data_IF_788663095338
#
_entry.id   IF_788663095338
#
_cell.length_a   1.000
_cell.length_b   1.000
_cell.length_c   1.000
_cell.angle_alpha   90.00
_cell.angle_beta   90.00
_cell.angle_gamma   90.00
#
_symmetry.space_group_name_H-M   'P 1'
#
loop_
_entity.id
_entity.type
_entity.pdbx_description
1 polymer ?
#
# COMPACT_ATOMS: atom_id res chain seq x y z
N UNK A 1 -22.47 3.85 -57.65
CA UNK A 1 -22.63 3.13 -56.38
C UNK A 1 -21.68 3.05 -54.94
N UNK A 2 -21.74 3.84 -54.28
CA UNK A 2 -20.53 4.71 -53.72
C UNK A 2 -20.54 3.46 -52.29
N UNK A 3 -19.53 2.76 -52.11
CA UNK A 3 -18.87 2.17 -51.06
C UNK A 3 -18.61 2.74 -49.90
N UNK A 4 -19.67 2.41 -49.01
CA UNK A 4 -19.65 2.93 -47.57
C UNK A 4 -18.62 2.02 -46.92
N UNK A 5 -17.40 3.24 -46.96
CA UNK A 5 -16.54 2.58 -45.47
C UNK A 5 -17.42 2.59 -44.05
N UNK A 6 -17.27 1.31 -43.80
CA UNK A 6 -17.15 0.92 -42.29
C UNK A 6 -15.96 1.44 -41.42
N UNK A 7 -16.33 2.62 -40.95
CA UNK A 7 -15.29 3.07 -39.69
C UNK A 7 -15.00 1.75 -39.14
N UNK A 8 -14.16 0.89 -38.51
CA UNK A 8 -13.95 0.30 -37.81
C UNK A 8 -12.86 0.46 -36.69
N UNK A 9 -13.05 1.67 -36.06
CA UNK A 9 -12.86 2.48 -34.54
C UNK A 9 -13.18 1.33 -34.01
N UNK A 10 -12.26 0.47 -33.61
CA UNK A 10 -12.64 -0.43 -32.32
C UNK A 10 -12.84 0.63 -31.06
N UNK A 11 -13.77 0.87 -30.06
CA UNK A 11 -13.78 1.68 -29.03
C UNK A 11 -12.45 0.83 -27.94
N UNK A 12 -11.35 1.88 -27.83
CA UNK A 12 -10.76 1.99 -26.82
C UNK A 12 -11.55 1.43 -25.46
N UNK A 13 -11.32 0.33 -24.70
CA UNK A 13 -11.42 0.42 -23.62
C UNK A 13 -10.88 1.15 -22.42
N UNK A 14 -11.69 2.04 -21.78
CA UNK A 14 -11.42 3.07 -20.83
C UNK A 14 -10.14 2.47 -19.76
N UNK A 15 -9.06 3.31 -19.96
CA UNK A 15 -7.93 2.46 -18.90
C UNK A 15 -8.31 3.10 -17.57
N UNK A 16 -8.21 1.94 -16.36
CA UNK A 16 -8.32 2.24 -15.29
C UNK A 16 -7.50 3.15 -14.87
N UNK A 17 -7.64 4.25 -13.93
CA UNK A 17 -6.81 4.83 -13.58
C UNK A 17 -6.67 4.81 -11.83
N UNK A 18 -5.58 4.25 -11.42
CA UNK A 18 -5.00 4.00 -10.31
C UNK A 18 -4.51 4.63 -9.37
N UNK A 19 -4.58 5.75 -7.95
CA UNK A 19 -4.01 6.40 -7.57
C UNK A 19 -3.51 5.68 -6.12
N UNK A 20 -2.18 5.80 -5.82
CA UNK A 20 -1.86 5.09 -4.51
C UNK A 20 -1.25 6.38 -3.93
N UNK A 21 -1.78 6.24 -2.80
CA UNK A 21 -1.25 7.21 -1.53
C UNK A 21 -0.30 6.77 -0.31
N UNK A 22 0.62 6.82 -0.44
CA UNK A 22 1.69 6.45 0.61
C UNK A 22 2.28 6.88 1.91
N UNK A 23 2.53 6.58 2.65
CA UNK A 23 2.76 7.71 4.22
C UNK A 23 4.39 8.19 3.26
N UNK A 24 5.70 7.95 2.96
CA UNK A 24 6.57 8.50 2.56
C UNK A 24 7.49 8.26 1.57
N UNK A 25 8.27 8.51 1.26
CA UNK A 25 9.03 8.31 0.44
C UNK A 25 9.91 7.00 0.09
N UNK A 26 10.30 6.14 1.18
CA UNK A 26 10.47 4.89 0.96
C UNK A 26 9.28 4.19 0.55
N UNK A 27 8.71 3.91 0.95
CA UNK A 27 7.21 3.53 0.62
C UNK A 27 6.83 3.97 -1.00
N UNK A 28 7.01 4.72 -1.68
CA UNK A 28 6.74 5.53 -2.84
C UNK A 28 7.67 4.83 -3.94
N UNK A 29 9.27 4.76 -3.65
CA UNK A 29 9.58 4.17 -4.22
C UNK A 29 10.13 2.60 -4.33
N UNK A 30 9.89 2.35 -3.28
CA UNK A 30 9.46 0.49 -3.03
C UNK A 30 8.37 0.23 -3.91
N UNK A 31 7.16 0.80 -3.65
CA UNK A 31 5.77 0.18 -4.66
C UNK A 31 6.19 0.52 -6.43
N UNK A 32 6.73 2.19 -6.53
CA UNK A 32 6.69 2.24 -7.77
C UNK A 32 7.58 0.96 -8.45
N UNK A 33 8.68 1.08 -7.98
CA UNK A 33 9.21 -0.55 -8.44
C UNK A 33 9.11 -1.73 -8.66
N UNK A 34 8.53 -2.05 -7.60
CA UNK A 34 7.51 -3.33 -7.23
C UNK A 34 6.63 -3.70 -8.28
N UNK A 35 5.48 -2.53 -8.67
CA UNK A 35 4.40 -2.30 -9.56
C UNK A 35 5.21 -2.46 -11.27
N UNK A 36 6.36 -1.84 -11.40
CA UNK A 36 6.48 -2.18 -12.65
C UNK A 36 7.50 -3.14 -12.36
N UNK A 37 8.36 -3.84 -11.74
CA UNK A 37 8.71 -5.38 -11.90
C UNK A 37 7.34 -6.34 -11.91
N UNK A 38 6.32 -5.72 -11.62
CA UNK A 38 5.23 -7.11 -11.78
C UNK A 38 4.20 -6.54 -13.00
N UNK A 39 4.60 -5.41 -13.64
CA UNK A 39 3.96 -5.29 -14.86
C UNK A 39 2.60 -4.09 -14.69
N UNK A 40 2.51 -3.78 -13.73
CA UNK A 40 1.54 -2.94 -12.78
C UNK A 40 1.40 -1.43 -13.76
N UNK A 41 2.78 -1.51 -14.01
CA UNK A 41 2.75 0.26 -13.79
C UNK A 41 2.31 1.40 -14.94
N UNK A 42 1.67 0.38 -16.05
CA UNK A 42 1.02 1.39 -17.17
C UNK A 42 0.17 2.52 -16.61
N UNK A 43 -0.77 1.88 -15.34
CA UNK A 43 -2.06 2.95 -15.39
C UNK A 43 -1.69 3.30 -13.58
N UNK A 44 -0.81 3.60 -13.12
CA UNK A 44 -0.43 3.47 -11.77
C UNK A 44 -0.06 4.69 -10.98
N UNK A 45 -0.65 5.60 -10.48
CA UNK A 45 0.04 6.93 -9.91
C UNK A 45 0.30 6.74 -8.59
N UNK A 46 1.58 7.20 -8.10
CA UNK A 46 1.90 7.04 -6.70
C UNK A 46 2.48 8.31 -6.26
N UNK A 47 1.84 8.83 -4.83
CA UNK A 47 2.23 9.53 -4.52
C UNK A 47 2.49 9.72 -2.61
N UNK A 48 3.62 9.93 -1.87
CA UNK A 48 3.60 10.20 -0.91
C UNK A 48 2.78 11.46 -0.27
N UNK A 49 2.35 11.26 1.19
CA UNK A 49 1.60 12.43 1.73
C UNK A 49 2.34 12.91 2.01
N UNK A 50 3.79 13.29 2.25
CA UNK A 50 5.15 14.08 3.30
C UNK A 50 5.27 14.01 4.55
N UNK A 51 4.44 13.14 5.16
CA UNK A 51 4.26 12.69 6.67
C UNK A 51 2.74 13.63 6.58
N UNK A 52 2.26 13.95 8.09
CA UNK A 52 1.43 14.41 8.84
C UNK A 52 -0.06 13.55 8.89
N UNK A 53 0.99 12.11 8.72
CA UNK A 53 -0.30 10.86 9.73
C UNK A 53 -1.34 10.52 9.23
N UNK A 54 -2.60 9.66 9.50
CA UNK A 54 -3.41 9.10 9.19
C UNK A 54 -4.54 10.59 8.00
N UNK A 55 -4.46 12.15 9.16
CA UNK A 55 -5.36 12.95 9.22
C UNK A 55 -5.28 13.15 7.24
N UNK A 56 -3.58 13.05 6.84
CA UNK A 56 -3.33 13.92 5.61
C UNK A 56 -3.87 12.75 4.45
N UNK A 57 -4.29 11.58 4.61
CA UNK A 57 -4.54 10.43 3.65
C UNK A 57 -6.46 10.83 3.77
N UNK A 58 -6.91 11.08 4.43
CA UNK A 58 -8.21 11.79 4.65
C UNK A 58 -8.10 12.92 3.80
N UNK A 59 -7.36 13.86 4.02
CA UNK A 59 -7.67 15.01 2.92
C UNK A 59 -7.66 14.64 1.25
N UNK A 60 -6.70 13.97 1.40
CA UNK A 60 -6.30 13.18 -0.23
C UNK A 60 -6.89 12.13 -0.85
N UNK A 61 -7.44 11.65 -0.05
CA UNK A 61 -8.92 10.99 -0.75
C UNK A 61 -9.71 11.92 -1.48
N UNK A 62 -10.10 12.67 -1.03
CA UNK A 62 -11.40 13.49 -1.40
C UNK A 62 -10.85 14.37 -2.58
N UNK A 63 -9.27 14.86 -2.95
CA UNK A 63 -9.03 15.47 -3.76
C UNK A 63 -9.04 14.47 -5.00
N UNK A 64 -8.05 13.05 -4.89
CA UNK A 64 -8.32 11.88 -5.90
C UNK A 64 -9.13 11.00 -6.13
N UNK A 65 -10.01 11.13 -5.31
CA UNK A 65 -11.55 10.34 -5.72
C UNK A 65 -12.15 10.48 -6.89
N UNK A 66 -12.15 12.34 -7.25
CA UNK A 66 -12.85 12.50 -8.42
C UNK A 66 -11.43 13.00 -9.70
N UNK A 67 -10.69 11.99 -9.70
CA UNK A 67 -9.62 12.25 -10.81
C UNK A 67 -9.14 10.19 -10.79
N UNK A 68 -9.12 9.80 -10.12
CA UNK A 68 -9.09 8.28 -9.97
C UNK A 68 -10.09 7.44 -10.53
N UNK A 69 -10.39 6.14 -10.40
CA UNK A 69 -11.25 5.60 -10.69
C UNK A 69 -11.21 4.73 -9.15
N UNK A 70 -9.66 4.63 -8.85
CA UNK A 70 -9.45 3.47 -7.42
C UNK A 70 -8.12 4.65 -6.80
N UNK A 71 -8.67 4.67 -5.17
CA UNK A 71 -7.64 5.69 -4.48
C UNK A 71 -6.88 4.24 -3.53
N UNK A 72 -6.01 3.78 -3.56
CA UNK A 72 -5.47 2.46 -2.64
C UNK A 72 -4.47 3.51 -1.51
N UNK A 73 -4.78 2.98 -0.66
CA UNK A 73 -3.68 3.37 0.50
C UNK A 73 -2.82 2.56 0.81
N UNK A 74 -1.67 2.83 1.40
CA UNK A 74 -0.40 2.39 1.86
C UNK A 74 0.07 3.30 3.04
N UNK A 75 -0.02 2.65 4.52
CA UNK A 75 0.45 2.98 5.52
C UNK A 75 0.94 2.17 6.75
N UNK A 76 1.53 2.55 7.59
CA UNK A 76 2.17 1.99 8.30
C UNK A 76 1.12 2.10 10.27
N UNK A 77 0.90 1.15 10.70
CA UNK A 77 0.31 0.60 11.78
C UNK A 77 0.76 1.37 13.13
N UNK A 78 1.88 1.31 13.40
CA UNK A 78 3.03 1.77 14.32
C UNK A 78 2.14 3.18 15.06
N UNK A 79 2.23 3.79 14.34
CA UNK A 79 1.93 5.11 15.07
C UNK A 79 0.43 5.50 15.62
N UNK A 80 -0.67 4.49 14.95
CA UNK A 80 -2.21 4.54 15.71
C UNK A 80 -1.69 3.34 17.14
N UNK A 81 -0.17 2.77 17.39
CA UNK A 81 -0.37 1.74 18.45
C UNK A 81 0.19 2.68 19.36
N UNK A 82 1.48 3.40 18.75
CA UNK A 82 2.16 4.62 20.22
C UNK A 82 1.47 5.90 20.54
N UNK A 83 0.76 6.34 19.74
CA UNK A 83 0.13 7.76 19.85
C UNK A 83 -1.53 7.85 19.86
N UNK A 84 -2.20 7.78 21.06
CA UNK A 84 -3.69 8.24 20.63
C UNK A 84 -4.08 8.86 19.93
N UNK A 85 -4.09 9.96 19.75
CA UNK A 85 -4.54 11.01 18.61
C UNK A 85 -4.58 10.62 16.92
N UNK A 86 -3.41 9.55 17.21
CA UNK A 86 -3.23 8.75 15.42
C UNK A 86 -4.10 7.54 15.42
N UNK A 87 -4.09 7.16 16.62
CA UNK A 87 -5.33 5.76 16.88
C UNK A 87 -6.33 6.42 16.10
N UNK A 88 -7.07 7.32 17.10
CA UNK A 88 -8.82 7.89 16.62
C UNK A 88 -8.31 8.30 15.07
N UNK A 89 -7.49 8.95 14.36
CA UNK A 89 -7.61 9.44 12.93
C UNK A 89 -7.32 8.01 12.26
N UNK A 90 -6.71 7.05 12.27
CA UNK A 90 -6.87 5.76 11.50
C UNK A 90 -8.66 5.08 11.61
N UNK A 91 -8.64 5.58 12.76
CA UNK A 91 -10.16 4.71 13.53
C UNK A 91 -11.25 5.88 12.14
N UNK A 92 -11.51 6.89 12.34
CA UNK A 92 -11.77 8.01 11.39
C UNK A 92 -11.51 7.44 9.88
N UNK A 93 -10.11 7.55 9.41
CA UNK A 93 -10.15 7.29 8.04
C UNK A 93 -10.77 5.63 7.68
N UNK A 94 -10.74 4.50 8.41
CA UNK A 94 -11.24 3.45 8.40
C UNK A 94 -12.29 3.27 8.44
N UNK A 95 -13.41 4.25 8.66
CA UNK A 95 -14.77 4.72 9.34
C UNK A 95 -14.83 5.55 7.67
N UNK A 96 -14.40 6.38 6.96
CA UNK A 96 -14.27 6.82 6.19
C UNK A 96 -14.40 6.07 5.49
N UNK A 97 -13.50 5.70 4.47
CA UNK A 97 -13.80 4.14 3.70
C UNK A 97 -14.59 3.20 3.87
N UNK A 98 -15.06 3.20 4.89
CA UNK A 98 -16.72 2.17 4.91
C UNK A 98 -17.96 2.94 4.58
N UNK A 99 -17.82 4.23 4.78
CA UNK A 99 -18.93 4.86 4.31
C UNK A 99 -19.26 5.27 2.65
N UNK A 100 -17.47 5.01 2.26
CA UNK A 100 -16.90 5.19 0.81
C UNK A 100 -17.20 4.14 -0.25
N UNK A 101 -17.81 3.03 0.98
CA UNK A 101 -17.84 1.89 0.12
C UNK A 101 -16.57 1.52 -0.12
N UNK A 102 -15.23 2.06 0.07
CA UNK A 102 -13.66 1.93 -0.54
C UNK A 102 -12.77 1.32 0.34
N UNK A 103 -13.52 0.81 1.63
CA UNK A 103 -12.32 0.01 2.67
C UNK A 103 -10.91 -1.34 2.56
N UNK A 104 -11.22 -1.64 1.15
CA UNK A 104 -10.67 -3.10 0.81
C UNK A 104 -9.32 -2.12 -0.13
N UNK A 105 -9.59 -0.73 0.21
CA UNK A 105 -8.33 0.03 -0.90
C UNK A 105 -7.38 0.23 0.25
N UNK A 106 -7.30 -0.12 1.36
CA UNK A 106 -6.04 0.28 2.34
C UNK A 106 -5.84 -0.74 2.93
N UNK A 107 -4.30 -1.04 3.08
CA UNK A 107 -3.24 -1.82 3.52
C UNK A 107 -2.52 -0.78 4.54
N UNK A 108 -2.41 -2.01 5.37
CA UNK A 108 -1.74 -1.62 6.84
C UNK A 108 -0.63 -3.16 6.95
N UNK A 109 0.53 -2.27 7.67
CA UNK A 109 1.39 -2.97 8.16
C UNK A 109 2.22 -2.46 9.48
N UNK A 110 2.08 -3.89 10.02
CA UNK A 110 2.89 -3.64 11.72
C UNK A 110 3.85 -3.90 11.85
N UNK A 111 5.06 -3.56 12.12
CA UNK A 111 5.03 -2.05 12.25
C UNK A 111 4.93 -0.98 11.55
N UNK A 112 5.99 -1.20 10.87
CA UNK A 112 6.25 -0.35 9.40
C UNK A 112 6.50 -1.22 8.09
N UNK A 113 6.40 -0.25 7.03
CA UNK A 113 7.01 -0.93 5.62
C UNK A 113 8.32 -1.69 5.77
N UNK A 114 9.11 -1.19 6.74
CA UNK A 114 10.54 -1.78 6.41
C UNK A 114 10.58 -3.14 7.47
N UNK A 115 9.76 -2.97 8.11
CA UNK A 115 9.25 -4.29 8.61
C UNK A 115 8.88 -5.34 7.56
N UNK A 116 8.22 -4.92 6.42
CA UNK A 116 7.64 -5.87 5.55
C UNK A 116 8.73 -6.34 4.58
N UNK A 117 9.43 -5.22 4.10
CA UNK A 117 10.61 -5.38 3.34
C UNK A 117 11.91 -6.12 4.33
N UNK A 118 12.15 -6.07 5.11
CA UNK A 118 13.01 -6.87 5.37
C UNK A 118 12.19 -8.60 5.91
N UNK A 119 10.95 -8.32 5.78
CA UNK A 119 10.30 -10.23 6.35
C UNK A 119 10.29 -11.03 5.14
N UNK A 120 10.76 -10.21 3.50
CA UNK A 120 10.62 -10.30 2.51
C UNK A 120 12.12 -11.07 2.01
N UNK A 121 12.98 -10.93 2.92
CA UNK A 121 14.30 -11.52 2.81
C UNK A 121 14.66 -13.47 3.02
N UNK A 122 15.47 -13.84 2.65
CA UNK A 122 14.99 -15.40 2.67
C UNK A 122 15.69 -16.18 3.84
N UNK A 123 16.23 -14.64 5.04
CA UNK A 123 17.34 -14.49 5.88
C UNK A 123 16.46 -13.83 6.82
N UNK A 124 17.03 -13.74 8.24
CA UNK A 124 16.77 -13.05 9.09
C UNK A 124 17.75 -11.91 9.67
N UNK A 125 17.05 -10.96 9.36
CA UNK A 125 17.94 -9.02 9.72
C UNK A 125 17.53 -8.74 11.04
N UNK A 126 18.69 -7.98 11.41
CA UNK A 126 18.47 -6.94 12.99
C UNK A 126 17.83 -5.59 12.17
N UNK A 127 18.62 -4.76 11.48
CA UNK A 127 18.21 -3.35 10.75
C UNK A 127 18.53 -3.74 9.21
N UNK A 128 17.25 -3.19 8.58
CA UNK A 128 17.42 -2.89 7.67
C UNK A 128 18.64 -1.85 6.63
N UNK A 129 18.29 -1.02 7.41
CA UNK A 129 19.14 0.36 6.80
C UNK A 129 20.41 -0.51 7.21
N UNK A 130 21.24 -0.88 8.00
CA UNK A 130 22.19 -1.36 7.78
C UNK A 130 22.59 -2.32 6.25
N UNK A 131 21.91 -3.63 6.37
CA UNK A 131 21.88 -4.61 5.51
C UNK A 131 21.86 -3.91 4.23
N UNK A 132 20.73 -2.70 4.20
CA UNK A 132 20.93 -2.31 2.59
C UNK A 132 21.85 -1.29 2.14
N UNK A 133 22.35 -0.87 3.76
CA UNK A 133 23.74 0.21 3.41
C UNK A 133 23.11 1.27 3.17
N UNK A 134 22.09 1.91 3.42
CA UNK A 134 21.36 3.24 3.27
C UNK A 134 21.39 3.94 4.46
N UNK A 135 21.80 5.52 5.02
CA UNK A 135 21.92 6.41 6.55
C UNK A 135 20.22 6.64 6.23
N UNK A 136 19.25 6.71 7.12
CA UNK A 136 17.99 6.95 7.64
C UNK A 136 17.27 8.55 7.03
N UNK A 137 17.85 9.19 6.06
CA UNK A 137 17.57 10.02 5.12
C UNK A 137 17.37 9.66 3.53
N UNK A 138 16.65 10.31 2.86
CA UNK A 138 16.40 9.86 1.44
C UNK A 138 17.32 9.73 0.49
N UNK A 139 18.91 9.81 0.92
CA UNK A 139 19.75 9.08 0.08
C UNK A 139 19.78 7.79 -0.32
N UNK A 140 19.86 7.17 -1.05
CA UNK A 140 20.30 5.87 -1.40
C UNK A 140 18.50 4.91 -1.10
N UNK A 141 17.84 5.87 -0.84
CA UNK A 141 16.43 4.92 -0.30
C UNK A 141 15.29 4.29 -2.14
N UNK A 142 15.87 5.42 -3.10
CA UNK A 142 15.74 5.28 -4.37
C UNK A 142 15.92 3.97 -4.99
N UNK A 143 16.85 3.31 -4.94
CA UNK A 143 17.55 1.73 -5.23
C UNK A 143 16.78 0.87 -3.93
N UNK A 144 16.06 0.91 -3.19
CA UNK A 144 15.81 0.41 -1.77
C UNK A 144 14.93 -1.12 -2.29
N UNK A 145 14.15 -1.17 -3.73
CA UNK A 145 13.79 -2.21 -4.02
C UNK A 145 15.03 -2.97 -4.49
N UNK A 146 15.79 -2.50 -5.72
CA UNK A 146 16.35 -3.09 -6.56
C UNK A 146 17.62 -3.91 -5.06
N UNK A 147 18.32 -3.12 -4.02
CA UNK A 147 19.14 -3.91 -3.32
C UNK A 147 18.20 -4.97 -2.48
N UNK A 148 17.46 -4.86 -2.73
CA UNK A 148 16.50 -6.09 -1.55
C UNK A 148 16.27 -7.18 -2.82
N UNK A 149 16.12 -6.87 -3.94
CA UNK A 149 15.85 -7.89 -5.05
C UNK A 149 17.22 -8.72 -5.05
N UNK A 150 18.59 -7.77 -5.00
CA UNK A 150 19.68 -8.01 -5.05
C UNK A 150 20.30 -9.52 -3.96
N UNK A 151 19.58 -9.22 -2.86
CA UNK A 151 19.89 -9.80 -1.53
C UNK A 151 18.51 -10.95 -1.54
N UNK A 152 17.46 -11.84 -2.69
CA UNK A 152 16.71 -12.53 -2.67
C UNK A 152 15.75 -12.14 -2.36
N UNK A 153 15.35 -10.81 -1.95
CA UNK A 153 14.06 -10.64 -1.14
C UNK A 153 12.78 -11.13 -2.67
N UNK A 154 11.74 -11.89 -1.64
CA UNK A 154 10.37 -12.18 -2.25
C UNK A 154 9.51 -11.58 -2.03
N UNK A 155 7.89 -11.14 -2.63
CA UNK A 155 7.09 -10.80 -2.36
C UNK A 155 6.63 -11.92 -1.28
N UNK A 156 6.03 -13.01 -1.52
CA UNK A 156 5.43 -14.38 -1.18
C UNK A 156 6.46 -14.91 0.60
N UNK A 157 7.98 -14.51 0.31
CA UNK A 157 8.42 -14.84 1.65
C UNK A 157 7.88 -13.87 2.72
N UNK A 158 7.29 -12.66 2.23
CA UNK A 158 6.98 -11.64 2.99
C UNK A 158 5.62 -11.95 3.53
N UNK A 159 4.71 -12.93 3.13
CA UNK A 159 2.96 -12.97 2.70
C UNK A 159 3.14 -13.80 3.49
N UNK A 160 4.23 -14.95 3.79
CA UNK A 160 4.64 -16.36 4.62
C UNK A 160 4.72 -16.14 6.31
N UNK A 161 5.15 -14.63 6.40
CA UNK A 161 5.79 -13.98 7.52
C UNK A 161 4.80 -13.49 8.34
N UNK A 162 3.89 -12.91 7.85
CA UNK A 162 2.82 -11.88 7.86
C UNK A 162 1.65 -12.53 8.77
N UNK A 163 0.76 -12.07 9.83
CA UNK A 163 -0.16 -12.59 9.71
C UNK A 163 -1.32 -11.67 9.45
N UNK A 164 -2.35 -12.06 8.69
CA UNK A 164 -3.40 -11.78 8.02
C UNK A 164 -4.42 -10.99 8.86
N UNK A 165 -4.64 -10.18 8.96
CA UNK A 165 -5.40 -8.99 9.49
C UNK A 165 -6.98 -8.81 8.61
N UNK A 166 -8.51 -8.32 9.09
CA UNK A 166 -8.95 -8.18 8.60
C UNK A 166 -9.13 -6.50 8.80
N UNK A 167 -9.21 -5.65 7.94
CA UNK A 167 -9.49 -4.26 8.71
C UNK A 167 -10.66 -4.19 9.67
N UNK A 168 -11.42 -5.10 9.95
CA UNK A 168 -12.40 -4.49 11.24
C UNK A 168 -11.88 -4.93 11.96
N UNK A 169 -11.49 -6.47 12.33
CA UNK A 169 -10.55 -6.67 13.55
C UNK A 169 -9.55 -5.47 13.45
N UNK A 170 -8.80 -4.75 12.66
CA UNK A 170 -7.39 -3.97 13.22
C UNK A 170 -8.37 -2.66 13.76
N UNK A 171 -9.84 -1.89 13.27
CA UNK A 171 -10.26 -0.89 14.30
C UNK A 171 -10.80 -1.47 15.37
N UNK A 172 -11.09 -2.65 15.84
CA UNK A 172 -11.76 -2.93 16.49
C UNK A 172 -10.89 -3.18 17.73
N UNK A 173 -9.33 -3.85 17.37
CA UNK A 173 -8.31 -3.72 18.44
C UNK A 173 -7.92 -2.53 18.30
N UNK A 174 -7.88 -1.56 17.57
CA UNK A 174 -7.83 -0.21 17.78
C UNK A 174 -8.42 0.85 19.18
N UNK A 175 -9.71 0.14 18.81
CA UNK A 175 -10.95 0.96 19.95
C UNK A 175 -10.87 0.37 20.83
N UNK A 176 -10.38 -1.08 21.29
CA UNK A 176 -10.35 -2.02 21.87
C UNK A 176 -9.30 -1.77 23.42
N UNK A 177 -8.05 -0.71 22.47
CA UNK A 177 -7.13 -0.85 23.24
C UNK A 177 -6.22 -2.22 22.67
N UNK A 178 -6.31 -3.07 22.48
CA UNK A 178 -5.33 -4.54 22.14
C UNK A 178 -4.40 -3.95 21.46
N UNK A 179 -4.59 -2.95 20.46
CA UNK A 179 -3.14 -2.55 19.73
C UNK A 179 -2.21 -1.80 20.29
N UNK A 180 -1.44 -2.21 21.83
CA UNK A 180 -0.96 -1.33 22.15
C UNK A 180 0.73 -2.04 22.10
N UNK A 181 1.75 -0.68 22.54
CA UNK A 181 2.83 -1.13 21.83
C UNK A 181 3.34 -2.54 22.86
N UNK A 182 4.04 -3.67 23.08
CA UNK A 182 4.48 -4.74 24.23
C UNK A 182 3.38 -6.15 23.73
N UNK A 183 2.05 -5.28 23.35
CA UNK A 183 0.82 -6.64 23.21
C UNK A 183 1.05 -7.22 21.23
N UNK A 184 1.61 -6.48 20.89
CA UNK A 184 1.76 -6.89 19.32
C UNK A 184 2.95 -7.68 19.32
N UNK A 185 2.78 -9.54 19.79
CA UNK A 185 4.06 -10.32 19.74
C UNK A 185 4.55 -10.08 18.30
N UNK A 186 3.36 -9.95 17.23
CA UNK A 186 3.75 -10.61 15.76
C UNK A 186 3.16 -9.19 14.83
N UNK A 187 4.50 -9.35 13.48
CA UNK A 187 3.98 -9.18 12.66
C UNK A 187 2.72 -8.86 11.70
N UNK A 188 1.78 -8.26 11.53
CA UNK A 188 0.56 -8.09 10.93
C UNK A 188 0.26 -7.31 9.69
N UNK A 189 -0.43 -7.53 9.04
CA UNK A 189 -0.66 -6.59 7.64
C UNK A 189 -1.66 -7.32 6.61
N UNK A 190 -2.44 -7.00 5.96
CA UNK A 190 -3.56 -7.20 4.99
C UNK A 190 -2.49 -6.75 3.76
N UNK A 191 -1.41 -6.20 3.38
CA UNK A 191 -0.71 -6.18 2.47
C UNK A 191 -0.21 -7.56 1.30
N UNK A 192 -0.55 -8.82 2.71
CA UNK A 192 -0.38 -10.18 1.60
C UNK A 192 -1.09 -10.46 0.49
N UNK A 193 -2.66 -9.42 0.60
CA UNK A 193 -3.67 -9.43 -0.60
C UNK A 193 -3.42 -8.59 -1.58
N UNK A 194 -2.16 -7.76 -1.62
CA UNK A 194 -2.32 -5.96 -2.58
C UNK A 194 -2.72 -6.88 -4.06
N UNK A 195 -1.78 -7.71 -4.40
CA UNK A 195 -1.33 -7.82 -5.80
C UNK A 195 -2.69 -9.32 -6.15
N UNK A 196 -3.38 -9.62 -5.13
CA UNK A 196 -4.74 -10.26 -5.23
C UNK A 196 -5.78 -9.47 -5.42
N UNK A 197 -5.68 -8.21 -4.83
CA UNK A 197 -6.95 -6.95 -4.94
C UNK A 197 -6.47 -6.40 -6.19
N UNK A 198 -5.12 -5.94 -6.55
CA UNK A 198 -4.67 -5.59 -8.11
C UNK A 198 -5.25 -6.05 -8.87
N UNK A 199 -5.08 -7.41 -9.13
CA UNK A 199 -5.31 -8.43 -10.07
C UNK A 199 -7.37 -7.93 -10.41
N UNK A 200 -8.05 -8.55 -9.06
CA UNK A 200 -9.18 -8.92 -9.07
C UNK A 200 -10.11 -7.30 -9.56
N UNK A 201 -9.55 -6.14 -9.19
CA UNK A 201 -9.49 -4.62 -9.31
C UNK A 201 -9.10 -4.54 -11.13
N UNK A 202 -7.95 -4.40 -11.72
CA UNK A 202 -7.70 -4.83 -13.24
C UNK A 202 -8.65 -5.70 -13.96
N UNK A 203 -8.50 -7.25 -13.28
CA UNK A 203 -9.69 -7.98 -13.98
C UNK A 203 -11.02 -7.44 -14.12
N UNK A 204 -11.68 -6.92 -13.19
CA UNK A 204 -12.89 -6.95 -13.09
C UNK A 204 -13.76 -5.85 -13.99
N UNK A 205 -12.43 -4.76 -14.54
CA UNK A 205 -13.19 -3.61 -15.52
C UNK A 205 -13.12 -4.26 -17.02
N UNK A 206 -12.05 -5.58 -17.20
CA UNK A 206 -12.16 -5.71 -18.29
C UNK A 206 -13.77 -6.64 -19.01
N UNK A 207 -13.88 -6.90 -18.03
CA UNK A 207 -15.50 -7.71 -18.50
C UNK A 207 -17.03 -6.55 -18.54
#
# INVERSE_FOLDING_TARGET
MAKKRVDKRGTRKPITKIKFLVEGITEKFYFKELLKFKEYSAHLDIDDIGGGGYFAFTREISKNKSLYDIVVIIADLDRAVIHFGEKEKLVELISLLEKLNIKNNIFLTYKNIETWQAATLPYKINDLSLELGYSGKSKGKEDIFQRLMDKGAEFEIGKRKFKLENLYYIKQGLEKGKFKEGNISKTQSNLIYFFEYLRDVLEAKIK
#
